data_IF_606598271982
#
_entry.id   IF_606598271982
#
_cell.length_a   1.000
_cell.length_b   1.000
_cell.length_c   1.000
_cell.angle_alpha   90.00
_cell.angle_beta   90.00
_cell.angle_gamma   90.00
#
_symmetry.space_group_name_H-M   'P 1'
#
loop_
_entity.id
_entity.type
_entity.pdbx_description
1 polymer ?
#
# COMPACT_ATOMS: atom_id res chain seq x y z
N UNK A 1 -9.26 0.97 -2.16
CA UNK A 1 -8.52 1.67 -3.64
C UNK A 1 -7.41 2.67 -2.55
N UNK A 2 -6.15 2.54 -2.48
CA UNK A 2 -5.17 3.35 -1.69
C UNK A 2 -4.93 4.87 -2.09
N UNK A 3 -5.40 5.42 -1.11
CA UNK A 3 -5.40 7.13 -1.73
C UNK A 3 -4.43 7.45 -1.06
N UNK A 4 -3.11 7.83 -1.36
CA UNK A 4 -1.90 8.46 -1.41
C UNK A 4 -0.93 8.11 0.28
N UNK A 5 0.45 7.34 -0.26
CA UNK A 5 1.18 6.80 0.52
C UNK A 5 2.20 7.90 0.98
N UNK A 6 2.16 8.93 0.05
CA UNK A 6 3.21 10.34 0.24
C UNK A 6 3.33 10.51 1.70
N UNK A 7 2.08 11.17 2.30
CA UNK A 7 2.21 11.61 3.79
C UNK A 7 2.84 10.56 5.06
N UNK A 8 2.56 9.38 5.01
CA UNK A 8 3.03 8.64 5.86
C UNK A 8 4.88 8.23 6.12
N UNK A 9 5.23 8.55 4.73
CA UNK A 9 7.05 8.65 4.83
C UNK A 9 7.83 9.10 5.83
N UNK A 10 7.07 10.42 5.97
CA UNK A 10 8.00 11.44 6.90
C UNK A 10 7.75 11.47 8.12
N UNK A 11 6.52 10.63 8.72
CA UNK A 11 6.53 10.47 10.50
C UNK A 11 7.37 9.54 10.36
N UNK A 12 7.49 8.50 9.68
CA UNK A 12 8.47 7.47 9.94
C UNK A 12 10.25 7.87 9.99
N UNK A 13 10.24 8.42 9.65
CA UNK A 13 11.63 8.68 9.05
C UNK A 13 11.80 9.77 10.55
N UNK A 14 11.20 10.41 10.82
CA UNK A 14 11.01 11.49 12.35
C UNK A 14 11.29 9.97 13.61
N UNK A 15 10.34 9.15 13.38
CA UNK A 15 10.58 8.14 14.73
C UNK A 15 11.59 7.62 14.42
N UNK A 16 12.40 7.32 13.09
CA UNK A 16 13.73 6.77 13.08
C UNK A 16 14.50 7.61 13.76
N UNK A 17 14.16 8.50 13.84
CA UNK A 17 15.58 9.73 14.10
C UNK A 17 15.26 9.71 15.64
N UNK A 18 14.61 9.65 16.37
CA UNK A 18 14.24 9.73 17.58
C UNK A 18 15.08 8.41 17.99
N UNK A 19 14.81 7.56 17.35
CA UNK A 19 15.31 5.94 17.94
C UNK A 19 16.80 6.34 17.88
N UNK A 20 17.46 6.41 16.64
CA UNK A 20 18.72 6.71 16.44
C UNK A 20 19.47 7.48 17.76
N UNK A 21 18.84 9.20 18.13
CA UNK A 21 18.96 9.49 19.33
C UNK A 21 18.71 9.17 20.82
N UNK A 22 18.44 7.56 20.82
CA UNK A 22 17.94 6.94 21.92
C UNK A 22 16.47 8.02 22.38
N UNK A 23 15.88 8.68 21.86
CA UNK A 23 14.87 9.23 22.52
C UNK A 23 13.32 8.54 22.24
N UNK A 24 13.17 7.12 22.67
CA UNK A 24 12.12 6.58 22.32
C UNK A 24 10.92 7.07 22.91
N UNK A 25 10.84 7.08 24.12
CA UNK A 25 10.05 8.05 25.60
C UNK A 25 10.64 8.80 26.28
N UNK A 26 11.11 9.77 24.86
CA UNK A 26 11.22 11.70 25.33
C UNK A 26 10.16 12.43 24.75
N UNK A 27 9.15 11.85 23.74
CA UNK A 27 7.89 12.92 23.01
C UNK A 27 6.81 12.03 23.14
N UNK A 28 5.76 13.05 22.92
CA UNK A 28 4.31 12.47 22.82
C UNK A 28 4.30 12.85 21.62
N UNK A 29 3.74 12.00 20.50
CA UNK A 29 3.41 12.47 19.01
C UNK A 29 1.79 12.44 18.64
N UNK A 30 1.61 13.84 18.28
CA UNK A 30 0.43 13.96 17.83
C UNK A 30 0.22 14.76 16.21
N UNK A 31 -0.39 13.87 15.90
CA UNK A 31 -0.34 13.11 13.87
C UNK A 31 -1.90 13.99 13.74
N UNK A 32 -1.68 14.45 12.63
CA UNK A 32 -3.03 14.32 11.51
C UNK A 32 -3.15 12.89 11.37
N UNK A 33 -4.52 12.95 10.25
CA UNK A 33 -4.76 11.51 9.06
C UNK A 33 -4.16 11.14 8.13
N UNK A 34 -3.19 12.08 8.26
CA UNK A 34 -1.69 11.09 7.83
C UNK A 34 -1.04 10.02 7.85
N UNK A 35 -1.06 10.34 8.89
CA UNK A 35 -0.38 8.88 9.76
C UNK A 35 -0.83 7.42 10.33
N UNK A 36 -2.07 7.92 10.81
CA UNK A 36 -3.24 6.90 11.63
C UNK A 36 -3.49 5.56 11.18
N UNK A 37 -3.22 5.15 9.30
CA UNK A 37 -4.08 3.93 9.01
C UNK A 37 -2.81 2.95 8.64
N UNK A 38 -1.99 3.08 8.48
CA UNK A 38 -0.60 2.54 7.61
C UNK A 38 0.05 1.72 8.88
N UNK A 39 -0.14 0.84 9.45
CA UNK A 39 0.74 -0.56 10.31
C UNK A 39 2.06 -0.56 9.57
N UNK A 40 2.34 -0.70 8.50
CA UNK A 40 3.46 -0.35 7.92
C UNK A 40 4.58 0.66 8.60
N UNK A 41 3.93 1.89 8.93
CA UNK A 41 4.37 3.10 8.83
C UNK A 41 5.56 3.04 10.35
N UNK A 42 5.32 2.30 11.00
CA UNK A 42 5.57 1.94 12.49
C UNK A 42 6.14 0.22 12.55
N UNK A 43 6.46 -0.36 11.82
CA UNK A 43 6.66 -1.54 11.63
C UNK A 43 8.13 -1.68 12.18
N UNK A 44 8.45 -2.35 12.94
CA UNK A 44 9.88 -2.25 13.70
C UNK A 44 10.52 -1.34 14.48
N UNK A 45 9.14 -0.09 14.70
CA UNK A 45 9.55 0.57 15.05
C UNK A 45 9.01 1.14 16.82
N UNK A 46 8.01 0.41 16.68
CA UNK A 46 6.69 0.27 17.12
C UNK A 46 6.96 1.10 18.92
N UNK A 47 8.12 0.64 19.47
CA UNK A 47 8.46 1.10 20.54
C UNK A 47 8.68 2.87 20.89
N UNK A 48 8.84 3.43 19.80
CA UNK A 48 8.74 5.24 19.84
C UNK A 48 7.66 5.64 19.39
N UNK A 49 6.74 5.20 19.12
CA UNK A 49 5.67 5.24 18.74
C UNK A 49 4.55 5.13 19.12
N UNK A 50 5.00 4.20 20.32
CA UNK A 50 4.13 4.03 21.44
C UNK A 50 3.06 5.53 22.64
N UNK A 51 2.29 5.05 22.08
CA UNK A 51 1.47 6.21 22.85
C UNK A 51 1.03 7.80 21.99
N UNK A 52 1.36 7.37 20.77
CA UNK A 52 1.25 8.57 19.82
C UNK A 52 -0.81 8.55 19.86
N UNK A 53 -0.81 10.16 19.29
CA UNK A 53 -2.46 10.17 18.90
C UNK A 53 -2.08 10.11 17.53
N UNK A 54 -3.51 9.63 16.82
CA UNK A 54 -3.53 10.32 15.43
C UNK A 54 -5.08 10.61 15.39
N UNK A 55 -5.24 12.01 14.24
CA UNK A 55 -6.93 11.95 14.11
C UNK A 55 -7.23 11.59 12.58
N UNK A 56 -7.98 10.46 12.59
CA UNK A 56 -8.46 9.98 11.34
C UNK A 56 -9.61 10.24 11.00
N UNK A 57 -10.22 10.59 9.63
CA UNK A 57 -11.51 10.92 9.06
C UNK A 57 -12.18 9.40 9.05
N UNK A 58 -13.11 9.81 9.69
CA UNK A 58 -14.14 8.25 9.80
C UNK A 58 -14.62 8.33 8.46
N UNK A 59 -14.39 6.60 7.75
CA UNK A 59 -14.75 6.14 6.64
C UNK A 59 -15.43 5.00 6.38
N UNK A 60 -16.15 4.69 5.80
CA UNK A 60 -17.02 3.61 5.98
C UNK A 60 -16.47 2.77 4.33
N UNK A 61 -16.73 1.36 5.00
CA UNK A 61 -16.55 0.95 3.21
C UNK A 61 -17.79 0.34 2.82
N UNK A 62 -17.03 0.56 1.62
CA UNK A 62 -18.45 0.17 0.65
C UNK A 62 -18.67 -1.41 0.12
N UNK A 63 -19.02 -2.06 0.34
CA UNK A 63 -19.00 -3.44 -0.26
C UNK A 63 -19.70 -3.55 -1.33
N UNK A 64 -20.25 -2.44 -2.46
CA UNK A 64 -20.42 -3.09 -3.41
C UNK A 64 -19.63 -2.32 -4.33
N UNK A 65 -18.34 -1.48 -4.09
CA UNK A 65 -16.99 -0.67 -4.62
C UNK A 65 -16.19 -2.36 -4.42
N UNK A 66 -16.38 -2.92 -3.30
CA UNK A 66 -15.44 -3.61 -3.03
C UNK A 66 -15.38 -4.98 -4.18
N UNK A 67 -16.73 -5.37 -4.37
CA UNK A 67 -16.93 -6.28 -4.88
C UNK A 67 -17.51 -6.22 -6.44
N UNK A 68 -17.15 -5.03 -6.93
CA UNK A 68 -17.36 -4.12 -8.43
C UNK A 68 -15.01 -4.57 -8.61
N UNK A 69 -14.44 -4.08 -7.85
CA UNK A 69 -12.93 -4.22 -7.65
C UNK A 69 -12.36 -5.63 -8.09
N UNK A 70 -13.45 -6.44 -7.35
CA UNK A 70 -13.21 -7.95 -7.26
C UNK A 70 -13.03 -8.78 -8.45
N UNK A 71 -13.95 -8.20 -9.62
CA UNK A 71 -14.60 -8.19 -10.49
C UNK A 71 -13.65 -8.44 -11.99
N UNK A 72 -12.80 -6.90 -11.74
CA UNK A 72 -12.06 -6.44 -12.48
C UNK A 72 -10.65 -7.48 -13.06
N UNK A 73 -10.29 -7.50 -14.18
CA UNK A 73 -9.27 -8.25 -14.71
C UNK A 73 -8.63 -7.40 -15.90
N UNK A 74 -7.21 -7.34 -15.96
CA UNK A 74 -6.85 -6.43 -16.89
C UNK A 74 -7.08 -6.62 -18.28
N UNK A 75 -7.73 -7.99 -18.96
CA UNK A 75 -7.81 -8.21 -19.88
C UNK A 75 -9.05 -7.02 -20.64
N UNK A 76 -10.25 -7.25 -19.52
CA UNK A 76 -11.62 -6.62 -19.39
C UNK A 76 -11.72 -4.85 -18.91
N UNK A 77 -11.18 -4.54 -18.50
CA UNK A 77 -10.42 -2.86 -17.94
C UNK A 77 -9.75 -2.45 -18.79
N UNK A 78 -10.52 -2.08 -20.17
CA UNK A 78 -9.56 -1.17 -21.21
C UNK A 78 -9.73 0.67 -21.01
N UNK A 79 -10.86 0.65 -19.94
CA UNK A 79 -11.08 1.93 -19.60
C UNK A 79 -10.13 2.82 -18.83
N UNK A 80 -9.63 1.97 -18.02
CA UNK A 80 -8.63 2.47 -17.05
C UNK A 80 -7.06 2.22 -17.31
N UNK A 81 -6.15 3.41 -18.37
CA UNK A 81 -5.00 2.59 -19.18
C UNK A 81 -3.94 2.36 -17.68
N UNK A 82 -3.97 2.66 -16.55
CA UNK A 82 -3.28 2.46 -15.51
C UNK A 82 -3.36 1.06 -14.88
N UNK A 83 -4.70 0.30 -15.51
CA UNK A 83 -4.86 -0.90 -14.39
C UNK A 83 -3.32 -1.52 -14.75
N UNK A 84 -3.57 -2.40 -16.25
CA UNK A 84 -2.59 -2.87 -16.27
C UNK A 84 -1.09 -2.82 -15.92
N UNK A 85 -0.67 -1.82 -15.35
CA UNK A 85 0.81 -1.25 -14.57
C UNK A 85 0.18 -1.61 -12.88
N UNK A 86 -0.92 -1.09 -12.85
CA UNK A 86 -1.23 -1.42 -11.35
C UNK A 86 -1.17 -3.17 -10.95
N UNK A 87 -1.96 -3.63 -11.89
CA UNK A 87 -1.48 -5.55 -11.58
C UNK A 87 -0.83 -6.30 -11.43
N UNK A 88 0.53 -5.69 -12.50
CA UNK A 88 1.48 -6.10 -12.40
C UNK A 88 2.61 -5.92 -11.17
N UNK A 89 2.26 -4.53 -10.62
CA UNK A 89 3.15 -3.99 -9.55
C UNK A 89 2.32 -4.22 -7.94
N UNK A 90 0.71 -4.85 -8.37
CA UNK A 90 0.29 -5.52 -7.52
C UNK A 90 0.59 -6.79 -6.93
N UNK A 91 0.41 -7.60 -8.12
CA UNK A 91 0.89 -8.88 -7.13
C UNK A 91 2.39 -9.26 -8.26
N UNK A 92 3.38 -8.53 -8.60
CA UNK A 92 4.72 -8.72 -8.53
C UNK A 92 5.05 -9.27 -9.92
N UNK A 93 4.35 -9.51 -10.70
CA UNK A 93 4.19 -10.29 -12.23
C UNK A 93 4.26 -9.79 -13.61
N UNK A 94 4.30 -10.04 -14.09
CA UNK A 94 4.00 -9.84 -16.11
C UNK A 94 3.18 -10.13 -16.45
N UNK A 95 2.08 -9.17 -17.21
CA UNK A 95 1.40 -9.72 -18.05
C UNK A 95 2.21 -10.53 -19.23
N UNK A 96 0.96 -11.44 -19.84
CA UNK A 96 2.08 -11.98 -20.74
C UNK A 96 1.79 -11.41 -22.38
N UNK A 97 1.56 -10.22 -22.21
CA UNK A 97 0.90 -9.16 -23.49
C UNK A 97 1.99 -8.16 -23.55
N UNK A 98 2.58 -7.91 -21.95
CA UNK A 98 3.84 -6.88 -21.96
C UNK A 98 5.61 -8.13 -22.06
N UNK A 99 5.85 -9.00 -22.21
CA UNK A 99 6.81 -9.57 -22.47
C UNK A 99 7.55 -9.11 -23.42
N UNK A 100 8.68 -8.93 -22.95
CA UNK A 100 9.84 -8.27 -24.52
C UNK A 100 10.04 -9.66 -24.93
N UNK A 101 9.96 -9.54 -26.59
CA UNK A 101 10.22 -10.28 -27.37
C UNK A 101 11.46 -11.21 -27.66
N UNK A 102 12.72 -10.51 -27.15
CA UNK A 102 13.91 -11.01 -26.95
C UNK A 102 14.30 -10.74 -25.91
N UNK A 103 14.94 -11.50 -24.51
CA UNK A 103 15.79 -11.28 -23.17
C UNK A 103 15.23 -12.76 -22.92
N UNK A 104 17.13 -12.64 -22.52
CA UNK A 104 17.67 -13.38 -21.22
C UNK A 104 17.52 -13.95 -20.30
N UNK A 105 16.34 -13.06 -19.26
CA UNK A 105 15.89 -12.88 -18.60
C UNK A 105 14.71 -13.89 -18.27
N UNK A 106 14.37 -14.32 -16.80
CA UNK A 106 13.12 -15.16 -16.61
C UNK A 106 12.11 -14.33 -15.87
N UNK A 107 10.81 -13.97 -16.33
CA UNK A 107 9.96 -13.34 -15.63
C UNK A 107 9.04 -13.90 -14.98
N UNK A 108 8.45 -13.24 -13.94
CA UNK A 108 7.49 -13.93 -13.55
C UNK A 108 6.18 -13.66 -13.91
N UNK A 109 5.84 -14.64 -14.61
CA UNK A 109 4.66 -14.37 -15.97
C UNK A 109 3.05 -14.50 -14.65
N UNK A 110 2.19 -13.49 -14.49
CA UNK A 110 0.82 -13.17 -14.02
C UNK A 110 0.21 -14.37 -14.47
N UNK A 111 -0.70 -15.45 -13.37
CA UNK A 111 -1.85 -16.42 -13.26
C UNK A 111 -3.18 -15.71 -14.04
N UNK A 112 -3.80 -16.37 -14.45
CA UNK A 112 -5.23 -16.13 -15.33
C UNK A 112 -5.87 -16.33 -13.67
N UNK A 113 -5.95 -17.05 -12.98
CA UNK A 113 -6.69 -16.82 -11.80
C UNK A 113 -6.52 -15.71 -10.04
N UNK A 114 -5.57 -14.98 -10.94
CA UNK A 114 -5.24 -14.11 -9.66
C UNK A 114 -6.30 -12.92 -9.83
N UNK A 115 -7.22 -12.53 -8.45
CA UNK A 115 -7.80 -12.05 -9.11
C UNK A 115 -7.88 -11.07 -7.30
N UNK A 116 -8.20 -9.39 -7.72
CA UNK A 116 -8.10 -8.61 -6.31
C UNK A 116 -9.34 -9.05 -4.94
N UNK A 117 -8.89 -9.43 -4.11
CA UNK A 117 -8.92 -10.44 -2.94
C UNK A 117 -9.21 -8.94 -2.07
N UNK A 118 -10.03 -8.81 -1.32
CA UNK A 118 -10.52 -7.87 -0.08
C UNK A 118 -9.71 -8.52 1.17
N UNK A 119 -8.55 -8.63 0.82
CA UNK A 119 -7.25 -9.11 2.15
C UNK A 119 -6.60 -7.76 2.39
N UNK A 120 -7.09 -6.93 3.76
CA UNK A 120 -6.62 -5.52 4.22
C UNK A 120 -7.71 -4.83 3.64
N UNK A 121 -8.68 -4.94 4.69
CA UNK A 121 -9.10 -3.70 5.49
C UNK A 121 -8.36 -3.11 6.54
#
# INVERSE_FOLDING_TARGET
MKIDAKLCFVFRRILMAAKRANASRHFYWIASDGWGKQQKLVEGIEEVAEGSITVELQSTNIPEFDTYMMTLIPEENKRNPWFEQYWEDFFQCTLPKNLPLETNYTFNICNEDLRLATEYG
#
